data_IF_727386477500
#
_entry.id   IF_727386477500
#
_cell.length_a   1.000
_cell.length_b   1.000
_cell.length_c   1.000
_cell.angle_alpha   90.00
_cell.angle_beta   90.00
_cell.angle_gamma   90.00
#
_symmetry.space_group_name_H-M   'P 1'
#
loop_
_entity.id
_entity.type
_entity.pdbx_description
1 polymer ?
#
# COMPACT_ATOMS: atom_id res chain seq x y z
N UNK A 1 -9.09 13.91 -2.49
CA UNK A 1 -8.77 12.74 -2.62
C UNK A 1 -8.38 12.00 -3.57
N UNK A 2 -7.78 10.98 -3.03
CA UNK A 2 -7.02 10.08 -4.07
C UNK A 2 -7.53 9.49 -4.87
N UNK A 3 -7.11 9.53 -6.28
CA UNK A 3 -7.91 9.22 -7.40
C UNK A 3 -7.01 8.03 -7.98
N UNK A 4 -5.82 7.53 -7.59
CA UNK A 4 -5.37 6.42 -8.41
C UNK A 4 -4.02 6.47 -7.31
N UNK A 5 -3.80 4.81 -6.89
CA UNK A 5 -2.79 4.09 -6.12
C UNK A 5 -2.02 3.15 -7.39
N UNK A 6 -0.93 3.90 -7.48
CA UNK A 6 0.12 2.63 -7.99
C UNK A 6 1.57 2.83 -7.05
N UNK A 7 2.03 1.76 -7.53
CA UNK A 7 2.88 0.85 -6.90
C UNK A 7 3.81 -0.24 -7.57
N UNK A 8 4.98 -0.20 -7.78
CA UNK A 8 6.09 -0.75 -8.51
C UNK A 8 6.98 -1.21 -7.45
N UNK A 9 7.39 -3.12 -7.66
CA UNK A 9 8.00 -3.99 -6.43
C UNK A 9 8.07 -3.38 -4.98
N UNK A 10 6.69 -3.01 -4.89
CA UNK A 10 6.07 -3.01 -3.59
C UNK A 10 5.45 -4.27 -3.15
N UNK A 11 6.83 -5.01 -1.70
CA UNK A 11 6.52 -6.25 -1.74
C UNK A 11 5.43 -7.13 -1.97
N UNK A 12 5.15 -8.18 -2.21
CA UNK A 12 4.11 -8.84 -2.84
C UNK A 12 3.38 -8.45 -4.31
N UNK A 13 3.63 -6.63 -4.64
CA UNK A 13 2.75 -6.06 -5.68
C UNK A 13 4.12 -5.93 -6.81
N UNK A 14 4.25 -6.73 -7.61
CA UNK A 14 5.02 -6.88 -8.70
C UNK A 14 4.73 -5.05 -9.50
N UNK A 15 3.58 -5.12 -9.53
CA UNK A 15 3.13 -3.63 -10.76
C UNK A 15 1.73 -3.39 -10.35
N UNK A 16 1.16 -2.57 -9.78
CA UNK A 16 -0.24 -2.31 -9.74
C UNK A 16 -0.43 -0.62 -10.31
N UNK A 17 -1.56 -0.27 -11.02
CA UNK A 17 -2.15 0.75 -10.99
C UNK A 17 -3.72 0.98 -11.09
N UNK A 18 -4.15 1.24 -10.18
CA UNK A 18 -5.62 1.19 -9.78
C UNK A 18 -6.24 2.60 -9.61
N UNK A 19 -6.89 3.33 -10.71
CA UNK A 19 -7.96 4.00 -10.15
C UNK A 19 -8.82 4.18 -9.36
N UNK A 20 -9.16 5.41 -8.70
CA UNK A 20 -10.24 5.08 -7.83
C UNK A 20 -11.06 5.98 -7.68
N UNK A 21 -12.24 5.40 -7.43
CA UNK A 21 -13.49 6.79 -7.21
C UNK A 21 -14.30 6.23 -5.84
N UNK A 22 -15.15 7.32 -5.25
CA UNK A 22 -15.57 7.41 -4.44
C UNK A 22 -16.34 6.17 -3.27
N UNK A 23 -15.68 4.59 -3.97
CA UNK A 23 -16.63 3.70 -3.08
C UNK A 23 -15.50 2.21 -4.32
N UNK A 24 -15.49 1.30 -3.43
CA UNK A 24 -14.29 0.42 -4.01
C UNK A 24 -14.46 -1.33 -3.22
N UNK A 25 -14.62 -1.93 -3.73
CA UNK A 25 -14.73 -3.40 -2.73
C UNK A 25 -13.43 -4.17 -3.76
N UNK A 26 -12.59 -4.58 -2.69
CA UNK A 26 -11.48 -5.27 -2.54
C UNK A 26 -11.72 -7.27 -2.59
N UNK A 27 -11.33 -7.95 -3.49
CA UNK A 27 -12.39 -9.30 -3.39
C UNK A 27 -10.90 -10.22 -4.20
N UNK A 28 -10.86 -11.09 -3.74
CA UNK A 28 -9.62 -12.17 -4.05
C UNK A 28 -9.16 -13.23 -2.67
N UNK A 29 -8.63 -13.90 -3.30
CA UNK A 29 -8.12 -15.36 -2.02
C UNK A 29 -6.83 -14.68 -1.36
N UNK A 30 -6.72 -15.15 -0.61
CA UNK A 30 -6.00 -14.69 0.60
C UNK A 30 -4.25 -15.09 0.19
N UNK A 31 -3.72 -13.59 0.58
CA UNK A 31 -2.14 -13.38 0.10
C UNK A 31 -2.24 -13.07 -1.50
N UNK A 32 -3.33 -12.80 -1.48
CA UNK A 32 -3.22 -11.89 -3.09
C UNK A 32 -2.92 -10.54 -3.18
N UNK A 33 -2.14 -9.67 -2.18
CA UNK A 33 -1.97 -8.70 -2.20
C UNK A 33 -2.66 -7.66 -1.69
N UNK A 34 -4.12 -8.20 -1.17
CA UNK A 34 -5.08 -6.99 -0.94
C UNK A 34 -5.13 -6.14 -0.16
N UNK A 35 -4.22 -6.89 1.51
CA UNK A 35 -3.86 -6.00 2.18
C UNK A 35 -2.90 -5.23 1.89
N UNK A 36 -1.57 -5.57 1.28
CA UNK A 36 -0.60 -4.89 0.75
C UNK A 36 -1.22 -3.58 -0.19
N UNK A 37 -2.10 -3.73 -0.69
CA UNK A 37 -2.51 -2.62 -1.35
C UNK A 37 -3.02 -1.19 -0.60
N UNK A 38 -3.59 -1.75 0.14
CA UNK A 38 -3.70 -1.15 1.53
C UNK A 38 -3.22 -0.34 1.78
N UNK A 39 -2.22 -1.21 2.46
CA UNK A 39 -0.93 -1.13 2.86
C UNK A 39 0.15 0.26 2.32
N UNK A 40 -0.21 0.40 0.99
CA UNK A 40 0.44 1.68 -0.13
C UNK A 40 -0.03 2.97 0.60
N UNK A 41 -1.34 3.23 1.07
CA UNK A 41 -1.96 4.06 1.51
C UNK A 41 -1.27 4.30 3.04
N UNK A 42 -1.05 3.74 3.44
CA UNK A 42 -0.50 3.15 4.89
C UNK A 42 1.18 3.75 5.33
N UNK A 43 1.73 3.02 4.12
CA UNK A 43 3.45 3.64 4.22
C UNK A 43 3.07 5.26 3.83
N UNK A 44 2.74 5.38 2.77
CA UNK A 44 2.07 6.93 2.20
C UNK A 44 2.47 7.72 3.44
N UNK A 45 0.88 7.49 4.40
CA UNK A 45 0.89 8.19 5.43
C UNK A 45 1.86 8.19 6.63
N UNK A 46 2.50 7.41 6.77
CA UNK A 46 3.54 6.92 7.68
C UNK A 46 5.12 8.31 7.31
N UNK A 47 5.19 7.67 5.90
CA UNK A 47 6.25 8.57 5.29
C UNK A 47 6.56 9.97 5.44
N UNK A 48 5.14 10.44 5.09
CA UNK A 48 4.56 11.80 5.49
C UNK A 48 4.62 12.71 6.77
N UNK A 49 4.46 11.27 7.62
CA UNK A 49 3.76 11.92 8.97
C UNK A 49 5.48 11.96 9.64
N UNK A 50 6.20 10.72 9.61
CA UNK A 50 7.13 10.49 10.44
C UNK A 50 8.22 10.24 9.66
N UNK A 51 8.99 10.39 8.22
CA UNK A 51 10.10 10.59 7.40
C UNK A 51 10.13 9.10 7.47
N UNK A 52 11.42 8.76 6.00
CA UNK A 52 11.19 7.84 5.66
C UNK A 52 11.58 6.49 6.51
N UNK A 53 12.87 6.45 7.07
CA UNK A 53 13.83 5.56 7.99
C UNK A 53 12.39 4.68 9.05
N UNK A 54 11.66 5.78 9.94
CA UNK A 54 10.69 5.25 10.17
C UNK A 54 9.88 4.31 9.35
N UNK A 55 8.92 4.78 8.83
CA UNK A 55 7.95 4.22 7.65
C UNK A 55 8.65 2.61 7.33
N UNK A 56 9.94 3.06 7.17
CA UNK A 56 10.88 1.31 6.63
C UNK A 56 10.73 0.57 7.52
N UNK A 57 11.15 1.61 9.02
CA UNK A 57 11.54 0.48 10.32
C UNK A 57 10.29 0.07 10.61
N UNK A 58 9.61 0.10 10.96
CA UNK A 58 8.34 -0.47 11.60
C UNK A 58 7.67 -1.58 10.73
N UNK A 59 8.10 -0.97 9.34
CA UNK A 59 7.35 -2.10 8.31
C UNK A 59 8.46 -3.73 8.24
N UNK A 60 9.31 -3.32 8.83
CA UNK A 60 10.69 -4.60 8.37
C UNK A 60 10.51 -5.46 9.80
N UNK A 61 10.52 -4.84 11.09
CA UNK A 61 10.18 -5.32 12.18
C UNK A 61 8.76 -6.46 12.43
N UNK A 62 8.33 -6.94 11.33
CA UNK A 62 7.20 -7.52 11.60
C UNK A 62 7.49 -8.81 10.41
N UNK A 63 8.71 -9.34 10.20
CA UNK A 63 9.05 -10.17 10.19
C UNK A 63 9.67 -11.22 10.98
#
# INVERSE_FOLDING_TARGET
>A
MIRLVEALNFRCLRYVRQPLNPFHILVGPNASGKTTFLDVAGFLGDLLRNGLDWAIGDRSSSI
#
